data_IF_337879666202
#
_entry.id   IF_337879666202
#
_cell.length_a   1.000
_cell.length_b   1.000
_cell.length_c   1.000
_cell.angle_alpha   90.00
_cell.angle_beta   90.00
_cell.angle_gamma   90.00
#
_symmetry.space_group_name_H-M   'P 1'
#
loop_
_entity.id
_entity.type
_entity.pdbx_description
1 polymer ?
#
# COMPACT_ATOMS: atom_id res chain seq x y z
N UNK A 1 -24.64 12.28 2.74
CA UNK A 1 -23.79 12.53 1.48
C UNK A 1 -22.59 12.61 1.53
N UNK A 2 -21.82 11.94 1.82
CA UNK A 2 -20.43 12.22 1.90
C UNK A 2 -19.93 11.29 -0.09
N UNK A 3 -19.79 12.68 -0.50
CA UNK A 3 -19.20 12.62 -2.14
C UNK A 3 -18.00 12.57 -1.91
N UNK A 4 -17.28 10.83 -2.26
CA UNK A 4 -16.20 10.67 -2.22
C UNK A 4 -15.23 10.57 -3.29
N UNK A 5 -14.92 12.27 -3.28
CA UNK A 5 -14.12 12.26 -4.79
C UNK A 5 -12.96 11.37 -4.08
N UNK A 6 -12.86 9.93 -5.12
CA UNK A 6 -11.84 9.34 -5.23
C UNK A 6 -10.74 10.76 -6.05
N UNK A 7 -9.38 10.38 -5.60
CA UNK A 7 -8.40 11.31 -5.88
C UNK A 7 -8.29 11.36 -7.14
N UNK A 8 -7.85 12.34 -7.96
CA UNK A 8 -7.23 12.12 -9.20
C UNK A 8 -5.69 11.12 -9.42
N UNK A 9 -4.75 11.45 -8.13
CA UNK A 9 -3.81 11.56 -8.32
C UNK A 9 -3.21 9.49 -8.06
N UNK A 10 -4.00 8.60 -7.79
CA UNK A 10 -3.59 6.90 -7.62
C UNK A 10 -3.14 6.76 -9.40
N UNK A 11 -3.69 7.55 -10.12
CA UNK A 11 -3.39 7.44 -11.81
C UNK A 11 -1.73 7.80 -11.74
N UNK A 12 -1.56 8.59 -11.27
CA UNK A 12 0.23 9.38 -11.44
C UNK A 12 1.69 8.53 -10.92
N UNK A 13 1.56 8.17 -9.69
CA UNK A 13 2.21 7.39 -8.69
C UNK A 13 2.86 6.35 -8.76
N UNK A 14 2.25 5.10 -10.00
CA UNK A 14 2.91 3.99 -10.55
C UNK A 14 3.37 4.25 -11.98
N UNK A 15 3.40 5.39 -12.30
CA UNK A 15 4.55 5.62 -13.62
C UNK A 15 5.26 6.43 -13.64
N UNK A 16 6.28 6.28 -12.14
CA UNK A 16 7.64 7.11 -12.03
C UNK A 16 9.18 6.07 -12.01
N UNK A 17 8.39 4.56 -12.17
CA UNK A 17 9.27 3.38 -12.10
C UNK A 17 10.06 3.09 -13.42
N UNK A 18 9.84 4.09 -14.45
CA UNK A 18 10.44 3.53 -15.91
C UNK A 18 11.73 4.59 -16.15
N UNK A 19 12.92 4.42 -15.29
CA UNK A 19 13.90 5.30 -15.56
C UNK A 19 14.55 4.15 -16.61
N UNK A 20 14.61 4.53 -17.83
CA UNK A 20 15.63 4.78 -18.97
C UNK A 20 16.85 4.55 -18.82
N UNK A 21 17.75 3.59 -18.66
CA UNK A 21 18.74 3.55 -18.40
C UNK A 21 19.01 4.49 -20.05
N UNK A 22 20.17 5.43 -19.81
CA UNK A 22 20.84 6.24 -20.08
C UNK A 22 22.24 5.90 -20.55
N UNK A 23 22.53 5.19 -22.12
CA UNK A 23 23.90 4.73 -22.27
C UNK A 23 25.14 5.70 -22.00
N UNK A 24 25.98 6.24 -21.15
CA UNK A 24 26.61 7.07 -20.76
C UNK A 24 28.00 6.33 -21.43
N UNK A 25 28.11 7.40 -22.58
CA UNK A 25 29.88 6.80 -23.20
C UNK A 25 30.61 6.98 -22.00
N UNK A 26 31.28 5.88 -22.78
CA UNK A 26 32.99 5.58 -21.88
C UNK A 26 33.44 6.82 -21.94
N UNK A 27 34.32 7.08 -20.87
CA UNK A 27 35.72 8.10 -20.92
C UNK A 27 36.84 6.85 -20.10
N UNK A 28 37.44 6.37 -21.20
CA UNK A 28 39.15 5.80 -21.08
C UNK A 28 40.04 6.81 -20.30
N UNK A 29 40.19 6.27 -19.46
CA UNK A 29 41.15 6.62 -18.43
C UNK A 29 42.08 5.31 -17.81
N UNK A 30 43.05 5.08 -18.58
CA UNK A 30 44.09 3.96 -18.08
C UNK A 30 44.57 3.62 -16.61
N UNK A 31 44.82 2.71 -16.48
CA UNK A 31 45.98 2.34 -15.43
C UNK A 31 45.81 2.12 -13.68
N UNK A 32 45.64 0.49 -13.45
CA UNK A 32 45.83 0.30 -12.03
C UNK A 32 44.59 -0.62 -11.59
N UNK A 33 45.33 -1.87 -11.22
CA UNK A 33 44.81 -2.63 -10.72
C UNK A 33 43.77 -3.56 -10.79
N UNK A 34 44.05 -4.96 -11.82
CA UNK A 34 42.70 -5.69 -11.54
C UNK A 34 41.82 -6.34 -10.64
N UNK A 35 40.81 -6.11 -10.27
CA UNK A 35 40.03 -6.29 -9.42
C UNK A 35 39.70 -7.79 -9.85
N UNK A 36 40.09 -8.79 -8.44
CA UNK A 36 39.89 -10.12 -8.48
C UNK A 36 37.64 -10.12 -8.79
N UNK A 37 38.18 -11.26 -9.95
CA UNK A 37 37.03 -11.60 -10.14
C UNK A 37 35.88 -11.98 -9.41
N UNK A 38 35.07 -11.57 -8.20
CA UNK A 38 34.44 -11.64 -7.11
C UNK A 38 32.87 -12.27 -8.26
N UNK A 39 33.38 -13.27 -8.70
CA UNK A 39 31.82 -14.36 -9.43
C UNK A 39 30.90 -13.92 -9.21
N UNK A 40 29.88 -13.26 -9.08
CA UNK A 40 28.73 -12.60 -8.77
C UNK A 40 27.80 -14.18 -8.38
N UNK A 41 27.24 -13.69 -7.16
CA UNK A 41 27.06 -15.19 -7.12
C UNK A 41 25.55 -15.52 -7.96
N UNK A 42 25.50 -16.83 -8.26
CA UNK A 42 24.70 -17.23 -9.74
C UNK A 42 23.02 -16.59 -9.12
N UNK A 43 22.73 -15.69 -10.10
CA UNK A 43 21.14 -15.79 -9.85
C UNK A 43 20.44 -16.91 -9.07
N UNK A 44 19.62 -16.65 -8.02
CA UNK A 44 18.88 -17.75 -7.34
C UNK A 44 17.80 -18.55 -8.59
N UNK A 45 17.54 -19.45 -8.73
CA UNK A 45 16.95 -20.21 -9.92
C UNK A 45 15.43 -19.96 -9.70
N UNK A 46 14.48 -18.96 -9.84
CA UNK A 46 13.48 -18.62 -9.44
C UNK A 46 12.71 -19.93 -9.41
N UNK A 47 11.54 -20.53 -8.38
CA UNK A 47 10.65 -21.39 -8.43
C UNK A 47 9.68 -21.52 -9.60
N UNK A 48 9.06 -22.90 -9.80
CA UNK A 48 7.93 -22.51 -11.41
C UNK A 48 6.84 -21.76 -10.10
N UNK A 49 6.48 -22.00 -8.77
CA UNK A 49 5.52 -21.56 -8.06
C UNK A 49 5.72 -19.74 -8.23
N UNK A 50 6.96 -19.35 -7.66
CA UNK A 50 7.26 -18.06 -8.06
C UNK A 50 6.81 -17.39 -9.43
N UNK A 51 6.88 -18.20 -10.51
CA UNK A 51 7.07 -18.03 -11.95
C UNK A 51 5.63 -17.95 -11.88
N UNK A 52 4.77 -18.39 -11.94
CA UNK A 52 3.12 -18.97 -11.94
C UNK A 52 2.57 -17.82 -11.32
N UNK A 53 2.61 -17.27 -9.56
CA UNK A 53 2.41 -16.14 -9.04
C UNK A 53 2.71 -14.94 -9.82
N UNK A 54 3.99 -14.89 -10.18
CA UNK A 54 4.03 -13.24 -11.13
C UNK A 54 3.52 -13.35 -12.29
N UNK A 55 3.24 -14.74 -12.73
CA UNK A 55 2.48 -14.32 -14.19
C UNK A 55 0.60 -14.10 -14.07
N UNK A 56 0.25 -14.52 -12.66
CA UNK A 56 -1.01 -14.09 -11.96
C UNK A 56 -0.83 -12.40 -11.55
N UNK A 57 -0.01 -11.87 -10.96
CA UNK A 57 0.27 -10.73 -10.95
C UNK A 57 0.20 -9.96 -12.25
N UNK A 58 1.26 -9.77 -13.05
CA UNK A 58 0.90 -9.18 -14.31
C UNK A 58 0.12 -9.27 -15.13
N UNK A 59 -0.93 -10.34 -15.42
CA UNK A 59 -2.42 -10.37 -15.85
C UNK A 59 -3.10 -9.16 -15.01
N UNK A 60 -3.31 -9.35 -13.93
CA UNK A 60 -4.36 -8.49 -13.52
C UNK A 60 -3.88 -6.90 -13.30
N UNK A 61 -2.07 -6.70 -12.94
CA UNK A 61 -1.46 -5.46 -13.31
C UNK A 61 -1.18 -5.09 -15.16
N UNK A 62 -2.00 -5.61 -15.99
CA UNK A 62 -2.68 -5.57 -16.94
C UNK A 62 -3.74 -4.70 -17.27
N UNK A 63 -4.50 -5.63 -16.34
CA UNK A 63 -6.36 -5.12 -16.34
C UNK A 63 -6.20 -3.63 -15.22
N UNK A 64 -5.42 -3.22 -14.50
CA UNK A 64 -5.57 -2.02 -13.92
C UNK A 64 -5.25 -1.06 -15.05
N UNK A 65 -3.80 -1.38 -15.37
CA UNK A 65 -3.35 -0.44 -16.68
C UNK A 65 -4.56 0.18 -17.96
N UNK A 66 -5.18 -1.00 -18.30
CA UNK A 66 -6.29 -0.83 -18.93
C UNK A 66 -7.21 0.13 -18.66
N UNK A 67 -7.90 -0.46 -17.77
CA UNK A 67 -8.99 0.70 -16.81
C UNK A 67 -8.14 1.79 -16.59
N UNK A 68 -7.03 2.29 -16.05
CA UNK A 68 -6.67 3.36 -16.18
C UNK A 68 -6.36 4.40 -17.84
N UNK A 69 -6.35 3.20 -18.69
CA UNK A 69 -6.40 4.21 -20.36
C UNK A 69 -7.07 4.44 -20.63
N UNK A 70 -8.43 3.41 -20.30
CA UNK A 70 -9.89 3.91 -20.18
C UNK A 70 -10.18 5.07 -19.41
N UNK A 71 -9.98 5.38 -18.39
CA UNK A 71 -10.50 6.29 -17.42
C UNK A 71 -10.03 8.07 -17.98
N UNK A 72 -8.66 7.77 -18.56
CA UNK A 72 -7.71 8.49 -19.45
C UNK A 72 -8.89 9.08 -20.48
N UNK A 73 -9.14 8.31 -21.46
CA UNK A 73 -9.78 8.15 -22.68
C UNK A 73 -11.27 8.89 -22.37
N UNK A 74 -12.14 8.64 -21.34
CA UNK A 74 -13.04 8.62 -21.43
C UNK A 74 -13.37 10.09 -20.50
N UNK A 75 -12.28 10.50 -19.65
CA UNK A 75 -11.91 12.35 -19.34
C UNK A 75 -12.03 13.08 -21.03
N UNK A 76 -11.00 12.50 -21.30
CA UNK A 76 -11.07 13.62 -22.55
C UNK A 76 -12.17 13.80 -23.26
N UNK A 77 -12.95 12.61 -23.35
CA UNK A 77 -14.13 12.70 -24.29
C UNK A 77 -15.65 13.91 -23.27
N UNK A 78 -15.53 13.72 -22.09
CA UNK A 78 -16.45 14.40 -21.01
C UNK A 78 -15.84 15.61 -21.01
N UNK A 79 -14.52 16.29 -20.82
CA UNK A 79 -14.28 17.96 -21.00
C UNK A 79 -14.42 18.51 -22.12
N UNK A 80 -14.95 17.38 -23.60
CA UNK A 80 -15.50 18.39 -25.03
C UNK A 80 -17.03 18.00 -24.80
N UNK A 81 -18.12 17.00 -23.65
CA UNK A 81 -19.40 16.70 -23.99
C UNK A 81 -19.95 17.96 -22.80
N UNK A 82 -21.31 17.86 -23.46
CA UNK A 82 -22.15 18.91 -23.01
C UNK A 82 -23.71 17.97 -22.49
N UNK A 83 -24.31 18.88 -21.72
CA UNK A 83 -25.59 18.03 -21.24
C UNK A 83 -25.76 16.58 -21.04
N UNK A 84 -26.68 15.32 -21.36
CA UNK A 84 -26.80 14.19 -21.30
C UNK A 84 -25.68 14.20 -21.38
N UNK A 85 -24.94 13.99 -22.38
CA UNK A 85 -23.30 13.04 -23.14
C UNK A 85 -22.60 13.02 -21.91
N UNK A 86 -22.51 14.28 -21.02
CA UNK A 86 -21.67 14.52 -19.82
C UNK A 86 -22.00 14.04 -18.66
N UNK A 87 -22.84 13.66 -18.50
CA UNK A 87 -23.65 12.85 -17.38
C UNK A 87 -23.68 11.22 -17.63
N UNK A 88 -23.64 11.13 -18.95
CA UNK A 88 -23.15 9.81 -19.38
C UNK A 88 -21.75 9.04 -19.18
N UNK A 89 -21.02 10.14 -19.52
CA UNK A 89 -19.75 10.11 -19.66
C UNK A 89 -19.16 9.99 -17.88
N UNK A 90 -20.01 10.92 -17.13
CA UNK A 90 -19.53 10.85 -15.47
C UNK A 90 -19.75 9.59 -15.02
N UNK A 91 -20.86 8.52 -15.68
CA UNK A 91 -21.35 7.11 -14.83
C UNK A 91 -20.28 6.98 -15.47
N UNK A 92 -20.01 6.28 -16.42
CA UNK A 92 -19.22 5.78 -17.08
C UNK A 92 -17.61 5.68 -16.62
N UNK A 93 -17.19 7.16 -16.22
CA UNK A 93 -15.84 7.44 -15.30
C UNK A 93 -16.02 6.56 -14.00
N UNK A 94 -17.35 6.48 -13.12
CA UNK A 94 -17.10 6.17 -12.00
C UNK A 94 -17.16 4.48 -12.12
N UNK A 95 -17.77 3.39 -12.77
CA UNK A 95 -17.78 2.44 -13.35
C UNK A 95 -16.52 2.12 -13.20
N UNK A 96 -15.84 2.76 -14.31
CA UNK A 96 -13.99 2.43 -14.46
C UNK A 96 -12.90 2.79 -13.28
N UNK A 97 -13.54 3.09 -12.80
CA UNK A 97 -13.00 4.01 -10.51
C UNK A 97 -13.27 2.72 -10.04
N UNK A 98 -14.47 2.41 -10.51
CA UNK A 98 -14.83 1.27 -9.09
C UNK A 98 -13.83 -0.05 -9.68
N UNK A 99 -13.82 -0.59 -10.59
CA UNK A 99 -13.07 -1.51 -11.34
C UNK A 99 -11.90 -1.28 -11.40
N UNK A 100 -11.15 -0.20 -11.34
CA UNK A 100 -9.77 0.39 -11.28
C UNK A 100 -9.04 -0.38 -9.51
N UNK A 101 -10.17 0.05 -8.70
CA UNK A 101 -10.37 0.04 -7.44
C UNK A 101 -10.24 -1.92 -7.27
N UNK A 102 -11.08 -2.28 -7.69
CA UNK A 102 -11.52 -3.81 -7.44
C UNK A 102 -9.99 -4.28 -7.72
N UNK A 103 -9.71 -4.00 -9.12
CA UNK A 103 -8.26 -4.05 -9.61
C UNK A 103 -6.83 -4.32 -8.50
N UNK A 104 -7.11 -3.06 -8.02
CA UNK A 104 -5.87 -3.33 -7.18
C UNK A 104 -6.19 -4.16 -6.01
N UNK A 105 -7.09 -3.98 -5.23
CA UNK A 105 -7.78 -4.98 -4.32
C UNK A 105 -6.77 -6.62 -4.79
N UNK A 106 -6.96 -6.99 -6.19
CA UNK A 106 -6.51 -8.12 -6.96
C UNK A 106 -5.17 -7.88 -7.29
N UNK A 107 -4.13 -6.90 -7.35
CA UNK A 107 -2.97 -6.73 -7.07
C UNK A 107 -2.22 -6.97 -6.13
N UNK A 108 -2.98 -6.37 -5.01
CA UNK A 108 -2.37 -6.68 -3.56
C UNK A 108 -2.21 -8.24 -3.34
N UNK A 109 -3.19 -9.25 -3.69
CA UNK A 109 -3.21 -10.62 -2.95
C UNK A 109 -2.33 -11.10 -4.38
N UNK A 110 -2.34 -10.85 -5.17
CA UNK A 110 -1.03 -11.50 -6.24
C UNK A 110 -0.06 -11.23 -5.91
N UNK A 111 -0.05 -10.23 -5.70
CA UNK A 111 1.76 -9.54 -4.81
C UNK A 111 2.66 -10.15 -3.78
N UNK A 112 1.08 -10.14 -2.60
CA UNK A 112 1.77 -10.96 -1.86
C UNK A 112 1.73 -12.44 -1.76
N UNK A 113 1.08 -13.03 -3.02
CA UNK A 113 1.77 -14.41 -3.38
C UNK A 113 3.12 -14.30 -3.67
N UNK A 114 3.04 -13.17 -4.49
CA UNK A 114 4.88 -13.89 -5.14
C UNK A 114 5.71 -13.40 -4.07
N UNK A 115 5.65 -12.46 -3.20
CA UNK A 115 6.26 -12.37 -2.55
C UNK A 115 6.44 -13.91 -1.56
N UNK A 116 5.42 -13.90 -1.10
CA UNK A 116 5.32 -15.33 -0.26
C UNK A 116 6.46 -16.42 -1.42
N UNK A 117 6.17 -16.45 -2.35
CA UNK A 117 6.87 -17.58 -2.77
C UNK A 117 8.36 -17.44 -3.58
N UNK A 118 8.74 -15.89 -3.33
CA UNK A 118 10.02 -15.42 -3.78
C UNK A 118 10.54 -14.07 -3.19
N UNK A 119 10.63 -13.79 -2.01
CA UNK A 119 10.86 -12.64 -1.45
C UNK A 119 11.30 -11.41 -1.88
N UNK A 120 12.95 -12.43 -2.74
CA UNK A 120 13.67 -11.27 -2.80
C UNK A 120 13.84 -11.64 -4.32
N UNK A 121 12.35 -12.02 -5.54
CA UNK A 121 12.61 -12.70 -6.49
C UNK A 121 12.04 -11.54 -7.62
N UNK A 122 11.61 -10.66 -7.30
CA UNK A 122 11.04 -9.61 -7.89
C UNK A 122 10.85 -7.84 -7.19
N UNK A 123 11.98 -7.16 -6.76
CA UNK A 123 12.06 -6.23 -6.46
C UNK A 123 10.93 -5.04 -6.57
N UNK A 124 10.26 -4.66 -7.67
CA UNK A 124 9.60 -4.27 -8.47
C UNK A 124 8.00 -4.77 -8.09
N UNK A 125 7.75 -5.68 -7.75
CA UNK A 125 6.50 -6.39 -7.19
C UNK A 125 6.01 -6.19 -5.88
N UNK A 126 7.64 -6.29 -4.44
CA UNK A 126 7.21 -5.67 -3.83
C UNK A 126 7.28 -4.75 -3.43
N UNK A 127 8.14 -3.41 -3.95
CA UNK A 127 7.79 -2.14 -4.16
C UNK A 127 6.97 -1.56 -4.86
N UNK A 128 6.00 -2.00 -5.21
CA UNK A 128 4.47 -1.87 -5.50
C UNK A 128 3.11 -1.97 -4.54
N UNK A 129 4.10 -3.25 -3.36
CA UNK A 129 3.07 -3.55 -2.50
C UNK A 129 3.49 -2.25 -1.44
N UNK A 130 4.32 -2.16 -1.44
CA UNK A 130 5.40 -1.22 -0.30
C UNK A 130 4.33 0.26 -0.93
N UNK A 131 4.71 0.58 -1.89
CA UNK A 131 3.96 1.84 -2.63
C UNK A 131 2.25 1.99 -2.22
N UNK A 132 1.44 1.09 -2.26
CA UNK A 132 0.00 0.80 -2.12
C UNK A 132 -0.46 1.29 -0.86
N UNK A 133 0.50 -0.01 0.71
CA UNK A 133 0.39 0.14 1.93
C UNK A 133 0.66 1.66 2.38
N UNK A 134 2.07 1.98 1.68
CA UNK A 134 2.44 3.56 2.26
C UNK A 134 0.99 4.63 1.66
N UNK A 135 0.28 4.57 0.56
CA UNK A 135 -0.81 5.83 0.08
C UNK A 135 -2.08 5.50 0.30
N UNK A 136 -2.47 4.27 0.83
CA UNK A 136 -3.34 3.85 1.46
C UNK A 136 -3.23 4.58 3.34
N UNK A 137 -2.31 4.37 3.85
CA UNK A 137 -1.56 4.91 4.96
C UNK A 137 -1.81 6.64 5.49
N UNK A 138 -0.67 7.29 4.40
CA UNK A 138 -0.01 8.14 4.58
C UNK A 138 -0.34 8.83 3.31
N UNK A 139 -0.45 8.58 2.30
CA UNK A 139 -1.04 9.00 0.94
C UNK A 139 -0.21 10.02 0.74
N UNK A 140 -0.14 10.65 -1.10
CA UNK A 140 0.72 11.05 -1.63
C UNK A 140 1.49 12.81 -0.75
N UNK A 141 2.68 12.77 -0.65
CA UNK A 141 3.25 13.95 -0.09
C UNK A 141 2.91 15.22 -1.06
N UNK A 142 3.39 15.01 -2.46
CA UNK A 142 2.65 15.80 -3.43
C UNK A 142 1.65 16.24 -3.91
N UNK A 143 0.50 15.47 -3.66
CA UNK A 143 -0.80 15.86 -4.12
C UNK A 143 -1.79 16.14 -2.88
N UNK A 144 -1.27 15.44 -1.80
CA UNK A 144 -2.19 15.52 -0.30
C UNK A 144 -3.41 13.90 -0.55
N UNK A 145 -3.18 13.55 -1.81
CA UNK A 145 -4.14 12.43 -2.10
C UNK A 145 -4.09 11.25 -0.99
N UNK A 146 -5.13 10.86 -1.02
CA UNK A 146 -4.71 9.13 -0.41
C UNK A 146 -4.79 9.21 1.03
N UNK A 147 -4.16 8.69 1.96
CA UNK A 147 -3.97 8.53 3.44
C UNK A 147 -5.32 8.52 4.38
N UNK A 148 -5.16 8.60 5.49
CA UNK A 148 -6.07 8.19 6.58
C UNK A 148 -7.04 6.63 5.81
N UNK A 149 -6.67 6.23 5.15
CA UNK A 149 -7.64 5.40 4.79
C UNK A 149 -7.11 3.95 5.40
N UNK A 150 -7.22 3.65 6.74
CA UNK A 150 -6.82 2.62 7.68
C UNK A 150 -6.94 1.42 7.43
N UNK A 151 -8.46 1.31 7.35
CA UNK A 151 -9.58 0.19 6.88
C UNK A 151 -8.40 -0.14 5.81
N UNK A 152 -7.96 0.24 4.79
CA UNK A 152 -7.83 -0.54 2.95
C UNK A 152 -6.24 -0.93 3.43
N UNK A 153 -5.23 0.24 4.57
CA UNK A 153 -3.89 -0.09 4.54
C UNK A 153 -3.72 -1.33 5.36
N UNK A 154 -4.73 -1.65 6.42
CA UNK A 154 -4.18 -2.16 7.52
C UNK A 154 -4.25 -4.03 6.76
N UNK A 155 -5.25 -4.88 5.92
CA UNK A 155 -4.93 -6.00 5.43
C UNK A 155 -4.01 -6.07 4.35
N UNK A 156 -3.35 -5.55 3.85
CA UNK A 156 -1.95 -5.69 3.08
C UNK A 156 -0.72 -5.53 3.55
N UNK A 157 -0.82 -5.01 4.39
CA UNK A 157 0.65 -4.51 5.54
C UNK A 157 0.37 -6.24 6.65
N UNK A 158 -1.04 -6.46 6.70
CA UNK A 158 -0.72 -7.87 8.02
C UNK A 158 -0.26 -9.00 6.93
N UNK A 159 -1.34 -9.39 5.73
CA UNK A 159 -0.30 -10.18 4.92
C UNK A 159 0.98 -10.11 4.17
N UNK A 160 1.56 -8.96 4.02
CA UNK A 160 3.26 -8.85 4.24
C UNK A 160 3.71 -9.39 5.22
N UNK A 161 3.02 -8.90 6.57
CA UNK A 161 3.91 -9.11 8.15
C UNK A 161 3.92 -11.06 8.38
N UNK A 162 2.83 -11.40 7.79
CA UNK A 162 2.28 -13.01 8.16
C UNK A 162 3.24 -13.34 7.16
N UNK A 163 3.44 -13.21 5.91
CA UNK A 163 4.04 -13.36 4.56
C UNK A 163 5.81 -13.44 5.02
N UNK A 164 6.18 -12.59 6.33
CA UNK A 164 8.00 -12.47 6.73
C UNK A 164 8.60 -11.40 6.40
N UNK A 165 7.35 -10.67 6.08
CA UNK A 165 7.91 -8.74 5.34
C UNK A 165 8.33 -8.00 5.82
N UNK A 166 8.23 -8.36 7.52
CA UNK A 166 8.67 -7.66 8.78
C UNK A 166 10.01 -7.55 8.94
N UNK A 167 10.87 -8.72 8.59
CA UNK A 167 12.78 -8.65 8.66
C UNK A 167 13.14 -7.56 7.92
N UNK A 168 13.01 -7.78 6.15
CA UNK A 168 13.03 -6.86 5.02
C UNK A 168 12.45 -5.54 5.34
N UNK A 169 11.28 -5.23 5.91
CA UNK A 169 10.85 -3.91 5.77
C UNK A 169 10.26 -3.84 7.69
N UNK A 170 11.40 -3.67 8.34
CA UNK A 170 10.40 -3.24 9.34
C UNK A 170 9.92 -2.34 9.70
N UNK A 171 9.21 -1.22 8.88
CA UNK A 171 8.54 -0.52 9.17
C UNK A 171 7.34 -0.55 8.56
N UNK A 172 7.22 -1.48 8.09
CA UNK A 172 5.41 -2.16 8.22
C UNK A 172 4.83 -2.61 9.34
N UNK A 173 6.05 -3.16 10.25
CA UNK A 173 5.24 -2.96 11.92
C UNK A 173 4.90 -1.91 12.65
N UNK A 174 5.56 -0.52 12.14
CA UNK A 174 5.03 0.72 12.41
C UNK A 174 4.24 1.20 12.15
N UNK A 175 3.56 0.96 10.51
CA UNK A 175 2.24 1.10 9.25
C UNK A 175 1.28 0.09 10.08
N UNK A 176 1.80 -0.99 10.20
CA UNK A 176 0.58 -1.77 11.02
C UNK A 176 0.12 -1.71 11.93
N UNK A 177 1.19 -0.96 13.40
CA UNK A 177 0.67 -0.72 14.56
C UNK A 177 -0.41 0.54 14.35
N UNK A 178 -0.09 1.79 13.53
CA UNK A 178 -0.91 3.07 12.87
C UNK A 178 -2.52 2.66 12.42
N UNK A 179 -2.14 1.49 11.73
CA UNK A 179 -3.56 1.61 11.05
C UNK A 179 -4.55 0.46 11.70
N UNK A 180 -3.99 -0.62 12.42
CA UNK A 180 -4.56 -0.94 13.25
C UNK A 180 -5.39 -0.20 14.36
N UNK A 181 -5.02 0.82 14.99
CA UNK A 181 -5.00 1.53 16.02
C UNK A 181 -6.04 2.42 15.77
N UNK A 182 -6.11 3.11 14.63
CA UNK A 182 -7.06 3.65 13.47
C UNK A 182 -8.33 3.10 13.28
N UNK A 183 -8.54 1.39 13.28
CA UNK A 183 -9.71 0.20 13.28
C UNK A 183 -10.28 -0.21 14.18
N UNK A 184 -9.72 0.22 15.74
CA UNK A 184 -9.92 0.08 16.75
C UNK A 184 -9.66 -1.48 17.32
N UNK A 185 -8.67 -1.91 16.35
CA UNK A 185 -7.66 -3.60 16.73
C UNK A 185 -6.65 -2.84 17.76
N UNK A 186 -6.63 -2.35 18.73
CA UNK A 186 -5.84 -2.42 19.31
C UNK A 186 -5.22 -3.73 20.33
N UNK A 187 -5.49 -5.00 19.67
CA UNK A 187 -4.56 -6.37 20.08
C UNK A 187 -3.58 -6.11 19.33
N UNK A 188 -4.09 -5.85 17.94
CA UNK A 188 -2.51 -5.74 17.10
C UNK A 188 -2.09 -4.82 16.69
N UNK A 189 -2.48 -3.75 17.13
CA UNK A 189 -1.87 -2.06 17.32
C UNK A 189 -0.79 -2.49 18.68
N UNK A 190 -1.21 -2.90 19.80
CA UNK A 190 0.09 -3.26 20.76
C UNK A 190 1.15 -4.35 20.37
N UNK A 191 0.73 -5.35 19.64
CA UNK A 191 1.61 -6.11 19.54
C UNK A 191 2.35 -5.48 18.74
N UNK A 192 1.88 -4.80 17.30
CA UNK A 192 2.81 -4.26 16.42
C UNK A 192 4.20 -2.91 16.65
N UNK A 193 2.96 -2.32 17.52
CA UNK A 193 4.10 -1.11 18.31
C UNK A 193 5.30 -1.82 19.00
N UNK A 194 5.17 -2.92 19.84
CA UNK A 194 6.13 -3.58 20.61
C UNK A 194 7.32 -4.19 19.41
N UNK A 195 6.79 -4.57 18.49
CA UNK A 195 7.67 -5.12 16.88
C UNK A 195 8.62 -3.67 16.61
N UNK A 196 7.58 -2.82 16.46
CA UNK A 196 8.34 -1.23 15.99
C UNK A 196 8.98 -0.87 16.94
N UNK A 197 8.73 -0.81 18.28
CA UNK A 197 9.98 -0.26 19.36
C UNK A 197 11.13 -1.10 19.19
N UNK A 198 11.13 -2.63 18.93
CA UNK A 198 12.24 -3.56 19.07
C UNK A 198 13.10 -3.65 17.91
N UNK A 199 12.55 -2.74 16.87
CA UNK A 199 13.15 -2.56 15.54
C UNK A 199 13.82 -0.87 15.37
N UNK A 200 14.09 -0.52 16.38
CA UNK A 200 13.90 1.70 16.34
C UNK A 200 13.75 2.05 15.77
N UNK A 201 12.33 1.91 15.14
CA UNK A 201 11.43 2.41 14.10
C UNK A 201 10.06 3.88 14.79
N UNK A 202 10.44 3.94 16.66
CA UNK A 202 9.69 5.35 17.08
C UNK A 202 11.17 6.43 16.76
N UNK A 203 10.62 7.43 17.31
CA UNK A 203 11.53 8.91 17.56
C UNK A 203 12.35 8.59 16.38
N UNK A 204 13.62 9.60 16.36
CA UNK A 204 14.40 10.30 15.95
C UNK A 204 15.25 9.96 14.86
N UNK A 205 15.25 8.04 14.97
CA UNK A 205 15.75 6.93 13.65
C UNK A 205 15.02 6.07 13.02
N UNK A 206 13.77 6.60 12.37
CA UNK A 206 12.98 6.03 11.55
C UNK A 206 13.39 6.45 10.00
N UNK A 207 14.30 5.72 9.64
CA UNK A 207 14.18 5.91 7.98
C UNK A 207 13.25 5.27 7.26
N UNK A 208 13.12 6.07 6.23
CA UNK A 208 11.65 5.47 5.37
C UNK A 208 10.24 6.03 5.88
N UNK A 209 10.23 6.70 7.39
CA UNK A 209 8.92 6.97 7.67
C UNK A 209 8.72 8.21 7.80
N UNK A 210 7.54 9.02 6.99
CA UNK A 210 6.75 10.64 7.10
C UNK A 210 7.02 10.92 8.78
N UNK A 211 7.77 12.17 8.61
CA UNK A 211 7.33 13.02 9.93
C UNK A 211 6.19 12.70 10.65
N UNK A 212 4.91 12.99 9.85
CA UNK A 212 3.02 12.82 10.02
C UNK A 212 3.20 11.71 10.75
N UNK A 213 3.49 10.99 9.91
CA UNK A 213 3.28 9.27 10.69
C UNK A 213 4.42 8.99 12.01
N UNK A 214 5.45 9.32 11.99
CA UNK A 214 5.56 9.29 13.14
C UNK A 214 5.15 9.94 14.52
N UNK A 215 4.85 11.27 14.24
CA UNK A 215 3.98 12.21 15.34
C UNK A 215 2.31 10.92 15.43
N UNK A 216 1.74 10.93 14.64
CA UNK A 216 0.54 10.29 14.80
C UNK A 216 0.79 8.60 15.65
N UNK A 217 1.87 7.91 15.07
CA UNK A 217 2.43 6.81 16.40
C UNK A 217 3.13 7.24 17.52
N UNK A 218 3.26 8.13 17.88
CA UNK A 218 3.70 8.70 19.57
C UNK A 218 2.37 9.11 19.85
N UNK A 219 1.51 9.30 19.29
CA UNK A 219 0.21 10.01 19.45
C UNK A 219 -0.98 9.13 20.05
N UNK A 220 -0.72 7.67 18.96
CA UNK A 220 -1.87 6.39 19.27
C UNK A 220 -0.55 5.60 20.22
N UNK A 221 0.48 5.52 20.41
CA UNK A 221 1.03 4.85 21.51
C UNK A 221 0.71 5.14 22.94
N UNK A 222 0.46 6.70 23.05
CA UNK A 222 0.43 7.22 24.43
C UNK A 222 -1.21 7.22 24.68
N UNK A 223 -1.87 7.10 23.75
CA UNK A 223 -3.60 7.09 23.90
C UNK A 223 -3.83 5.57 23.68
N UNK A 224 -3.21 4.64 23.26
CA UNK A 224 -4.05 3.25 23.37
C UNK A 224 -4.19 2.31 24.75
N UNK A 225 -3.57 2.80 25.55
CA UNK A 225 -3.98 1.90 27.20
C UNK A 225 -5.69 2.55 27.33
N UNK A 226 -5.64 4.22 27.54
CA UNK A 226 -6.71 5.12 27.87
C UNK A 226 -8.31 4.14 26.39
N UNK A 227 -7.69 4.10 25.02
CA UNK A 227 -9.08 3.56 24.06
C UNK A 227 -9.11 2.01 24.39
N UNK A 228 -8.13 1.34 24.52
CA UNK A 228 -8.20 -0.14 24.66
C UNK A 228 -9.65 -0.02 26.17
N UNK A 229 -9.36 0.94 27.14
CA UNK A 229 -10.11 0.65 28.26
C UNK A 229 -11.92 0.77 27.79
N UNK A 230 -11.88 2.17 27.40
CA UNK A 230 -13.38 2.90 26.57
C UNK A 230 -13.52 1.78 25.32
N UNK A 231 -12.88 1.22 24.63
CA UNK A 231 -13.48 -0.15 23.83
C UNK A 231 -14.31 -0.87 24.94
N UNK A 232 -12.99 -2.34 25.47
CA UNK A 232 -13.67 -3.05 26.02
C UNK A 232 -15.20 -2.28 27.07
N UNK A 233 -15.49 -0.58 27.81
CA UNK A 233 -16.99 -0.49 27.81
C UNK A 233 -18.02 -0.70 26.82
N UNK A 234 -17.71 0.15 25.45
CA UNK A 234 -18.59 0.41 24.32
C UNK A 234 -18.82 -1.00 23.94
N UNK A 235 -18.38 -1.97 23.90
CA UNK A 235 -18.40 -3.67 23.42
C UNK A 235 -19.45 -4.22 24.47
N UNK A 236 -19.37 -3.57 25.80
CA UNK A 236 -20.34 -4.26 26.83
C UNK A 236 -21.78 -3.40 26.51
N UNK A 237 -21.80 -1.93 26.10
CA UNK A 237 -22.79 -1.74 26.08
C UNK A 237 -23.35 -1.81 24.79
N UNK A 238 -22.72 -1.97 23.56
CA UNK A 238 -22.99 -2.22 22.10
C UNK A 238 -23.88 -4.33 22.62
N UNK A 239 -23.11 -5.26 23.08
CA UNK A 239 -23.56 -6.39 23.26
C UNK A 239 -24.98 -6.37 24.07
N UNK A 240 -25.08 -5.23 25.14
CA UNK A 240 -26.57 -5.00 25.79
C UNK A 240 -27.87 -4.46 24.86
N UNK A 241 -26.96 -3.17 24.52
CA UNK A 241 -28.15 -3.28 23.63
C UNK A 241 -28.27 -3.88 22.12
N UNK A 242 -27.78 -4.10 21.22
CA UNK A 242 -27.98 -5.81 20.54
C UNK A 242 -29.05 -7.19 21.42
N UNK A 243 -28.50 -7.19 22.54
CA UNK A 243 -29.65 -8.22 23.49
C UNK A 243 -30.91 -7.64 23.94
N UNK A 244 -31.03 -6.38 24.02
CA UNK A 244 -32.17 -5.76 24.19
C UNK A 244 -33.17 -5.46 23.13
N UNK A 245 -32.27 -5.57 21.65
CA UNK A 245 -33.38 -5.18 20.55
C UNK A 245 -33.23 -3.71 20.29
N UNK A 246 -32.72 -2.90 21.11
CA UNK A 246 -32.34 -1.55 21.46
C UNK A 246 -32.53 -0.64 20.25
N UNK A 247 -32.14 -0.95 19.34
CA UNK A 247 -31.29 -0.32 18.08
C UNK A 247 -31.75 0.33 17.03
N UNK A 248 -32.25 1.12 17.03
CA UNK A 248 -33.28 2.00 15.94
C UNK A 248 -32.63 1.07 14.94
N UNK A 249 -34.01 0.48 13.74
CA UNK A 249 -33.72 -0.33 12.50
C UNK A 249 -33.84 1.26 11.15
#
# INVERSE_FOLDING_TARGET
MFCSRMPQSLLLLIMLLGMTATPLAAQESSDGAAPADQAAPPAATLSPEAVAAKQAFDAVYQQYLTALDQIKTVRQQRDAARGEEKLALNEQLQELRADAEKAIDKIIDAGVAVYAAAPDGYPEINSTLLAIAQFYLAGDPLTGDGGDQYEKALPPIVALLDAGAGEQWPQLWLWGAVAAYNTNDFARAEEYFAKADAAVLTGSGAVGTSQRLLVLAEQAQQNLPMLKRHWAQEEKIRAAEAAADDLPR
#
